data_IF_085471222817
#
_entry.id   IF_085471222817
#
_cell.length_a   1.000
_cell.length_b   1.000
_cell.length_c   1.000
_cell.angle_alpha   90.00
_cell.angle_beta   90.00
_cell.angle_gamma   90.00
#
_symmetry.space_group_name_H-M   'P 1'
#
loop_
_entity.id
_entity.type
_entity.pdbx_description
1 polymer ?
#
# COMPACT_ATOMS: atom_id res chain seq x y z
N UNK A 1 6.46 -6.75 -2.41
CA UNK A 1 6.73 -5.63 -2.96
C UNK A 1 7.06 -5.19 -1.75
N UNK A 2 8.67 -4.11 -1.71
CA UNK A 2 9.34 -4.33 -0.61
C UNK A 2 10.06 -2.56 -0.84
N UNK A 3 10.32 -1.89 -0.01
CA UNK A 3 10.43 -0.56 0.04
C UNK A 3 11.01 -0.10 1.03
N UNK A 4 12.22 0.75 0.90
CA UNK A 4 13.16 1.43 1.95
C UNK A 4 13.77 2.38 1.60
N UNK A 5 13.62 3.49 2.65
CA UNK A 5 13.97 4.55 2.81
C UNK A 5 15.37 4.94 2.85
N UNK A 6 16.29 6.20 2.20
CA UNK A 6 17.60 6.20 2.49
C UNK A 6 17.22 6.95 3.86
N UNK A 7 16.33 8.03 4.43
CA UNK A 7 16.53 8.60 5.38
C UNK A 7 16.50 7.58 6.70
N UNK A 8 16.00 6.02 6.54
CA UNK A 8 16.77 5.31 7.62
C UNK A 8 16.70 3.77 7.33
N UNK A 9 17.23 3.35 6.31
CA UNK A 9 17.51 2.10 5.66
C UNK A 9 17.55 0.88 6.57
N UNK A 10 17.50 1.01 7.59
CA UNK A 10 17.24 -0.08 8.55
C UNK A 10 16.18 -0.06 8.49
N UNK A 11 14.93 0.75 8.80
CA UNK A 11 13.53 0.20 7.94
C UNK A 11 13.51 -0.29 6.34
N UNK A 12 12.46 -1.43 6.50
CA UNK A 12 12.12 -2.22 5.81
C UNK A 12 10.44 -2.42 5.47
N UNK A 13 10.08 -2.13 4.22
CA UNK A 13 8.43 -2.43 4.20
C UNK A 13 7.86 -3.63 3.67
N UNK A 14 7.31 -4.55 3.57
CA UNK A 14 7.07 -5.18 2.36
C UNK A 14 5.35 -5.27 2.49
N UNK A 15 4.87 -4.97 1.63
CA UNK A 15 3.27 -5.16 0.97
C UNK A 15 3.18 -6.46 0.43
N UNK A 16 2.01 -7.71 1.44
CA UNK A 16 2.13 -8.54 0.53
C UNK A 16 0.16 -9.12 0.16
N UNK A 17 0.79 -9.12 -1.10
CA UNK A 17 -0.91 -9.87 -1.51
C UNK A 17 -1.36 -11.01 -1.23
N UNK A 18 -2.65 -11.25 -1.23
CA UNK A 18 -3.46 -12.12 -0.96
C UNK A 18 -4.38 -12.68 -2.09
N UNK A 19 -3.85 -14.01 -2.52
CA UNK A 19 -4.80 -14.22 -4.30
C UNK A 19 -5.31 -16.18 -3.76
N UNK A 20 -6.48 -15.58 -2.89
CA UNK A 20 -7.40 -16.74 -2.67
C UNK A 20 -8.32 -17.69 -3.90
N UNK A 21 -7.73 -17.02 -5.07
CA UNK A 21 -8.16 -17.78 -6.59
C UNK A 21 -7.40 -16.46 -7.72
N UNK A 22 -7.54 -17.21 -8.95
CA UNK A 22 -7.07 -16.69 -9.80
C UNK A 22 -7.91 -15.55 -10.53
N UNK A 23 -8.71 -14.80 -9.63
CA UNK A 23 -9.23 -14.07 -9.93
C UNK A 23 -9.48 -12.42 -8.88
N UNK A 24 -8.95 -13.34 -8.35
CA UNK A 24 -9.59 -12.28 -7.01
C UNK A 24 -7.78 -12.09 -5.93
N UNK A 25 -7.16 -10.65 -6.03
CA UNK A 25 -6.20 -11.20 -5.63
C UNK A 25 -6.31 -9.56 -4.57
N UNK A 26 -6.30 -9.04 -3.50
CA UNK A 26 -6.10 -8.40 -2.59
C UNK A 26 -4.69 -8.13 -1.56
N UNK A 27 -5.16 -6.96 -0.56
CA UNK A 27 -4.53 -6.22 0.25
C UNK A 27 -4.22 -7.75 1.07
N UNK A 28 -2.99 -8.08 1.63
CA UNK A 28 -2.87 -9.84 2.44
C UNK A 28 -2.06 -8.70 3.89
N UNK A 29 -0.83 -8.27 4.07
CA UNK A 29 -0.37 -7.90 5.14
C UNK A 29 0.50 -6.78 4.74
N UNK A 30 0.81 -5.76 5.62
CA UNK A 30 2.06 -5.04 5.54
C UNK A 30 3.30 -5.76 6.42
N UNK A 31 4.07 -5.74 6.41
CA UNK A 31 5.28 -6.25 7.40
C UNK A 31 6.33 -4.66 7.45
N UNK A 32 7.05 -5.06 8.74
CA UNK A 32 7.42 -3.78 9.26
C UNK A 32 8.84 -4.38 9.57
N UNK A 33 10.19 -3.99 9.03
CA UNK A 33 11.56 -4.38 9.86
C UNK A 33 12.28 -3.13 10.47
N UNK A 34 12.55 -3.15 11.30
CA UNK A 34 13.45 -2.20 12.66
C UNK A 34 15.21 -2.85 12.21
N UNK A 35 15.63 -3.52 11.87
CA UNK A 35 16.61 -4.16 11.49
C UNK A 35 17.40 -4.69 9.96
N UNK A 36 16.66 -3.95 9.46
CA UNK A 36 17.38 -3.85 8.05
C UNK A 36 16.82 -5.47 7.27
N UNK A 37 15.91 -5.47 7.60
CA UNK A 37 15.42 -6.77 7.00
C UNK A 37 15.97 -8.47 7.78
N UNK A 38 16.09 -8.06 8.58
CA UNK A 38 16.63 -9.19 9.41
C UNK A 38 15.36 -9.51 10.43
N UNK A 39 14.21 -9.36 11.05
CA UNK A 39 13.43 -9.69 11.97
C UNK A 39 12.18 -8.63 10.96
N UNK A 40 11.04 -9.26 11.13
CA UNK A 40 9.51 -8.52 10.72
C UNK A 40 8.50 -8.50 11.58
N UNK A 41 8.09 -7.49 11.50
CA UNK A 41 6.74 -7.61 12.05
C UNK A 41 5.30 -7.37 11.72
N UNK A 42 4.21 -8.05 11.88
CA UNK A 42 3.47 -7.88 10.30
C UNK A 42 2.41 -6.47 11.17
N UNK A 43 2.14 -5.25 10.37
CA UNK A 43 1.49 -3.99 10.88
C UNK A 43 0.26 -4.23 11.06
N UNK A 44 -1.09 -4.19 11.91
CA UNK A 44 -2.19 -4.88 11.94
C UNK A 44 -2.86 -3.67 10.47
N UNK A 45 -3.97 -3.96 9.85
CA UNK A 45 -4.18 -3.48 8.60
C UNK A 45 -6.13 -3.93 8.47
N UNK A 46 -6.96 -2.91 8.84
CA UNK A 46 -7.67 -3.11 8.52
C UNK A 46 -8.48 -2.76 7.08
N UNK A 47 -7.92 -2.20 6.32
CA UNK A 47 -8.29 -1.91 4.91
C UNK A 47 -8.02 -2.72 3.84
N UNK A 48 -8.67 -2.99 2.97
CA UNK A 48 -8.19 -3.57 1.62
C UNK A 48 -7.01 -2.23 0.76
N UNK A 49 -5.81 -2.37 0.78
CA UNK A 49 -5.31 -1.35 0.43
C UNK A 49 -5.06 -1.49 -0.80
N UNK A 50 -5.33 -2.98 -1.51
CA UNK A 50 -5.80 -2.74 -3.36
C UNK A 50 -6.91 -3.12 -3.98
N UNK A 51 -7.88 -2.55 -2.87
CA UNK A 51 -9.13 -3.00 -3.58
C UNK A 51 -9.81 -1.42 -3.94
N UNK A 52 -10.52 -1.49 -4.66
CA UNK A 52 -11.39 -0.48 -5.40
C UNK A 52 -12.03 0.22 -4.14
N UNK A 53 -12.61 0.05 -3.18
CA UNK A 53 -13.67 0.67 -2.69
C UNK A 53 -12.55 1.62 -1.69
N UNK A 54 -13.12 2.82 -1.96
CA UNK A 54 -12.65 4.44 -1.24
C UNK A 54 -12.36 4.30 0.08
N UNK A 55 -13.14 3.56 0.84
CA UNK A 55 -12.90 3.78 2.41
C UNK A 55 -12.42 1.94 3.00
N UNK A 56 -11.62 1.39 1.80
CA UNK A 56 -10.44 -0.11 2.14
C UNK A 56 -11.71 -1.09 2.76
N UNK A 57 -13.11 -0.84 1.84
CA UNK A 57 -14.08 -2.22 2.41
C UNK A 57 -13.97 -3.37 0.98
N UNK A 58 -13.87 -4.71 0.99
CA UNK A 58 -14.04 -5.63 0.36
C UNK A 58 -12.82 -6.25 0.55
N UNK A 59 -13.20 -7.29 -0.81
CA UNK A 59 -11.94 -8.22 -0.30
C UNK A 59 -11.69 -8.03 -2.57
N UNK A 60 -11.60 -7.31 -3.49
CA UNK A 60 -11.51 -7.06 -4.33
C UNK A 60 -9.91 -7.12 -4.57
N UNK A 61 -9.52 -6.88 -6.09
CA UNK A 61 -8.31 -6.48 -5.86
C UNK A 61 -7.47 -6.65 -7.79
N UNK A 62 -6.70 -6.48 -7.89
CA UNK A 62 -5.69 -6.46 -9.29
C UNK A 62 -4.56 -6.59 -8.98
N UNK A 63 -3.69 -6.81 -7.77
CA UNK A 63 -2.51 -7.74 -7.33
C UNK A 63 -2.70 -8.81 -7.81
N UNK A 64 -1.05 -9.15 -8.99
CA UNK A 64 -0.31 -7.99 -8.72
C UNK A 64 0.04 -7.06 -9.96
N UNK A 65 -0.99 -7.11 -11.00
CA UNK A 65 -0.44 -5.98 -12.15
C UNK A 65 -1.03 -4.65 -11.33
N UNK A 66 -1.28 -4.29 -10.64
CA UNK A 66 -1.80 -2.87 -9.59
C UNK A 66 -1.53 -3.05 -8.41
N UNK A 67 -0.38 -2.92 -8.32
CA UNK A 67 0.46 -3.00 -6.76
C UNK A 67 1.88 -2.49 -7.10
N UNK A 68 1.92 -1.28 -5.81
CA UNK A 68 2.88 -0.96 -5.46
C UNK A 68 3.11 -0.27 -4.27
N UNK A 69 4.60 -0.11 -4.01
CA UNK A 69 4.75 0.45 -2.09
C UNK A 69 5.98 1.11 -2.59
N UNK A 70 6.07 2.47 -2.22
CA UNK A 70 6.76 3.75 -2.13
C UNK A 70 6.77 4.04 -0.99
N UNK A 71 8.12 4.36 0.14
CA UNK A 71 8.23 5.07 0.95
C UNK A 71 9.21 6.41 0.66
N UNK A 72 8.92 7.67 1.46
CA UNK A 72 9.73 9.04 1.23
C UNK A 72 11.19 8.39 1.55
N UNK A 73 11.91 9.00 0.65
CA UNK A 73 13.44 9.43 1.09
C UNK A 73 13.73 10.15 2.03
N UNK A 74 13.24 11.20 2.51
CA UNK A 74 13.21 11.30 3.23
C UNK A 74 12.41 12.21 4.80
N UNK A 75 11.54 11.01 5.32
CA UNK A 75 10.90 10.42 5.84
C UNK A 75 10.24 9.25 5.92
N UNK A 76 11.19 8.04 6.51
CA UNK A 76 11.31 6.74 6.55
C UNK A 76 9.63 5.80 7.15
N UNK A 77 8.83 7.08 8.09
CA UNK A 77 7.59 6.98 8.25
C UNK A 77 6.65 7.15 7.43
N UNK A 78 7.15 7.87 5.99
CA UNK A 78 5.75 8.24 5.61
C UNK A 78 5.97 7.40 4.46
N UNK A 79 5.12 6.53 4.16
CA UNK A 79 4.91 5.46 2.80
C UNK A 79 3.18 5.34 2.30
N UNK A 80 3.42 5.16 0.45
CA UNK A 80 2.32 4.96 -0.14
C UNK A 80 2.32 3.49 -0.36
N UNK A 81 0.84 3.02 -0.37
CA UNK A 81 0.53 1.55 -1.02
C UNK A 81 -0.36 2.25 -2.60
N UNK A 82 -0.39 1.57 -3.60
CA UNK A 82 -0.53 1.76 -4.47
C UNK A 82 -1.48 0.50 -4.75
N UNK A 83 -2.53 0.35 -5.62
CA UNK A 83 -3.31 -0.15 -6.29
C UNK A 83 -4.39 0.06 -7.34
N UNK A 84 -5.55 0.13 -7.33
CA UNK A 84 -6.62 0.62 -7.92
C UNK A 84 -6.28 2.17 -7.39
N UNK A 85 -6.56 2.45 -6.16
CA UNK A 85 -6.33 3.49 -5.50
C UNK A 85 -5.01 3.34 -4.78
N UNK A 86 -4.51 4.83 -4.45
CA UNK A 86 -3.43 4.99 -3.44
C UNK A 86 -3.87 5.40 -2.23
N UNK A 87 -2.84 5.00 -1.50
CA UNK A 87 -3.33 5.03 0.05
C UNK A 87 -1.58 5.89 0.56
N UNK A 88 -1.74 6.51 1.77
CA UNK A 88 -0.85 7.54 2.40
C UNK A 88 -0.53 6.81 3.69
N UNK A 89 0.11 6.46 4.28
CA UNK A 89 0.54 6.87 5.71
C UNK A 89 1.75 7.77 6.19
N UNK A 90 1.48 8.24 7.47
CA UNK A 90 2.74 9.30 8.03
C UNK A 90 3.19 8.79 9.54
N UNK A 91 2.73 7.38 9.44
CA UNK A 91 2.98 7.03 11.04
C UNK A 91 3.79 5.76 10.94
N UNK A 92 4.31 5.20 9.35
CA UNK A 92 5.09 3.71 9.51
C UNK A 92 4.27 2.88 9.13
N UNK A 93 2.87 3.35 8.49
CA UNK A 93 2.20 1.76 8.34
C UNK A 93 1.30 1.20 9.67
N UNK A 94 0.98 2.59 10.26
CA UNK A 94 -0.30 2.08 11.61
C UNK A 94 -1.60 2.46 10.68
N UNK A 95 -1.67 3.64 10.01
CA UNK A 95 -2.89 4.24 9.89
C UNK A 95 -2.57 4.53 8.51
N UNK A 96 -3.54 4.16 7.32
CA UNK A 96 -3.18 5.01 5.88
C UNK A 96 -5.01 5.75 5.52
N UNK A 97 -4.47 6.72 5.14
CA UNK A 97 -5.72 7.83 4.60
C UNK A 97 -5.57 7.56 3.01
N UNK A 98 -6.94 7.84 2.45
CA UNK A 98 -7.08 7.75 1.28
C UNK A 98 -6.05 9.26 0.14
N UNK A 99 -5.05 8.50 -0.42
CA UNK A 99 -4.59 9.78 -1.32
C UNK A 99 -4.93 10.11 -2.44
N UNK A 100 -5.25 9.67 -3.52
CA UNK A 100 -5.99 9.17 -4.56
C UNK A 100 -7.34 8.60 -5.02
N UNK A 101 -8.40 8.67 -5.66
CA UNK A 101 -9.11 8.00 -5.58
C UNK A 101 -9.26 7.55 -7.15
N UNK A 102 -9.75 5.94 -8.03
CA UNK A 102 -9.42 6.09 -9.03
C UNK A 102 -10.88 6.28 -9.90
N UNK A 103 -11.94 6.90 -9.22
CA UNK A 103 -12.67 7.19 -10.05
C UNK A 103 -13.33 8.50 -9.92
N UNK A 104 -12.07 9.37 -9.15
CA UNK A 104 -11.80 10.81 -9.20
C UNK A 104 -11.48 11.59 -10.57
N UNK A 105 -10.32 10.52 -11.02
CA UNK A 105 -10.20 10.93 -12.30
C UNK A 105 -10.95 10.81 -13.40
N UNK A 106 -11.62 9.83 -13.63
CA UNK A 106 -12.50 9.45 -14.29
C UNK A 106 -13.68 10.51 -13.90
N UNK A 107 -14.31 11.23 -13.07
CA UNK A 107 -15.07 11.79 -12.62
C UNK A 107 -15.40 13.22 -12.94
N UNK A 108 -13.60 13.57 -13.09
CA UNK A 108 -13.34 14.81 -13.66
C UNK A 108 -13.18 15.13 -15.41
N UNK A 109 -13.05 14.06 -15.62
CA UNK A 109 -13.29 14.19 -17.19
C UNK A 109 -11.91 14.28 -17.45
N UNK A 110 -10.76 14.65 -16.96
CA UNK A 110 -9.66 14.88 -17.28
C UNK A 110 -8.85 13.64 -17.23
N UNK A 111 -8.29 13.38 -18.67
CA UNK A 111 -7.74 13.03 -18.96
C UNK A 111 -6.65 12.47 -17.68
N UNK A 112 -6.36 12.61 -16.71
CA UNK A 112 -5.86 12.71 -16.17
C UNK A 112 -4.45 12.03 -16.61
N UNK A 113 -4.53 11.95 -17.61
CA UNK A 113 -3.81 11.30 -18.46
C UNK A 113 -2.47 11.24 -17.89
#
# INVERSE_FOLDING_TARGET
MIAVSENNPSLVYIAEAKAPSTLTTYFGALYKSTDSGVNFVKIPQTKNLFGIASDGSGTDGQAPLHMDIAVSQTDANTLFIAGINTWRSTDGGANFSLASHWQDYVAAGDNIG
#
